data_IF_313544289032
#
_entry.id   IF_313544289032
#
_cell.length_a   1.000
_cell.length_b   1.000
_cell.length_c   1.000
_cell.angle_alpha   90.00
_cell.angle_beta   90.00
_cell.angle_gamma   90.00
#
_symmetry.space_group_name_H-M   'P 1'
#
loop_
_entity.id
_entity.type
_entity.pdbx_description
1 polymer ?
#
# COMPACT_ATOMS: atom_id res chain seq x y z
N UNK A 1 4.49 -9.67 12.65
CA UNK A 1 3.08 -8.66 12.73
C UNK A 1 3.86 -7.37 12.93
N UNK A 2 5.35 -7.44 12.98
CA UNK A 2 5.83 -5.79 13.04
C UNK A 2 6.29 -5.33 11.82
N UNK A 3 6.48 -5.71 11.30
CA UNK A 3 7.50 -5.43 9.84
C UNK A 3 6.64 -3.69 9.37
N UNK A 4 5.37 -4.26 9.29
CA UNK A 4 4.47 -3.07 8.45
C UNK A 4 4.39 -1.53 9.28
N UNK A 5 4.57 -1.82 10.75
CA UNK A 5 4.25 -1.19 12.10
C UNK A 5 5.53 -0.22 11.94
N UNK A 6 6.36 -0.90 11.96
CA UNK A 6 7.86 -0.31 11.95
C UNK A 6 7.95 0.44 10.71
N UNK A 7 7.94 -0.01 9.68
CA UNK A 7 7.71 0.82 7.73
C UNK A 7 6.57 1.66 8.43
N UNK A 8 5.54 2.06 9.13
CA UNK A 8 4.80 3.45 8.74
C UNK A 8 5.50 4.52 9.93
N UNK A 9 5.45 3.66 11.49
CA UNK A 9 6.67 4.44 12.66
C UNK A 9 8.06 5.36 11.65
N UNK A 10 8.01 4.56 10.94
CA UNK A 10 9.79 5.00 10.19
C UNK A 10 9.26 6.44 9.02
N UNK A 11 8.25 5.86 8.15
CA UNK A 11 7.66 7.33 7.24
C UNK A 11 7.16 8.71 8.40
N UNK A 12 6.72 8.14 8.85
CA UNK A 12 5.98 9.20 9.93
C UNK A 12 7.20 9.78 10.77
N UNK A 13 8.68 9.26 11.65
CA UNK A 13 9.58 10.35 11.82
C UNK A 13 10.86 10.65 10.78
N UNK A 14 10.58 10.09 9.83
CA UNK A 14 11.50 10.57 8.75
C UNK A 14 10.62 11.80 7.99
N UNK A 15 9.40 11.94 7.82
CA UNK A 15 8.42 12.83 7.69
C UNK A 15 8.30 14.07 8.53
N UNK A 16 8.26 14.05 9.87
CA UNK A 16 8.98 14.84 11.15
C UNK A 16 10.66 15.44 10.95
N UNK A 17 10.93 14.81 10.58
CA UNK A 17 12.33 15.00 10.44
C UNK A 17 12.56 15.87 9.21
N UNK A 18 12.02 15.80 8.34
CA UNK A 18 12.09 16.56 7.18
C UNK A 18 11.79 17.97 7.21
N UNK A 19 10.27 17.78 8.24
CA UNK A 19 9.89 18.93 8.32
C UNK A 19 10.89 19.85 9.32
N UNK A 20 11.03 19.44 10.67
CA UNK A 20 12.10 20.22 11.13
C UNK A 20 13.12 21.04 10.39
N UNK A 21 13.83 19.88 9.01
CA UNK A 21 14.96 20.55 8.48
C UNK A 21 14.79 21.44 7.86
N UNK A 22 13.23 21.68 6.94
CA UNK A 22 12.72 22.72 6.56
C UNK A 22 12.67 24.00 7.16
N UNK A 23 12.25 23.61 8.42
CA UNK A 23 12.11 24.51 9.58
C UNK A 23 13.11 25.91 9.71
N UNK A 24 14.31 24.67 10.13
CA UNK A 24 15.64 24.98 10.47
C UNK A 24 16.33 25.90 8.87
N UNK A 25 16.27 25.38 8.23
CA UNK A 25 16.84 25.78 6.54
C UNK A 25 16.35 27.28 6.82
N UNK A 26 14.37 27.63 6.48
CA UNK A 26 13.93 28.75 6.05
C UNK A 26 14.27 29.38 7.32
N UNK A 27 15.35 29.47 8.45
CA UNK A 27 15.48 30.42 10.14
C UNK A 27 16.84 30.47 9.34
N UNK A 28 17.68 29.80 8.59
CA UNK A 28 19.02 30.03 8.29
C UNK A 28 18.82 30.75 7.24
N UNK A 29 17.85 30.65 6.04
CA UNK A 29 18.16 31.49 4.69
C UNK A 29 18.38 32.91 5.23
N UNK A 30 17.77 33.65 6.06
CA UNK A 30 18.13 35.13 6.48
C UNK A 30 19.43 35.33 7.12
N UNK A 31 20.53 34.60 7.42
CA UNK A 31 21.61 34.56 7.66
C UNK A 31 22.69 34.16 6.94
N UNK A 32 22.20 33.28 5.73
CA UNK A 32 23.49 33.10 4.95
C UNK A 32 23.88 34.31 4.23
N UNK A 33 24.96 34.41 3.44
CA UNK A 33 25.68 35.84 3.05
C UNK A 33 25.56 34.93 1.55
N UNK A 34 24.77 35.33 0.44
CA UNK A 34 24.55 34.93 -1.04
C UNK A 34 26.47 34.96 -1.68
N UNK A 35 26.77 33.43 -2.12
CA UNK A 35 27.79 33.25 -2.57
C UNK A 35 29.02 32.65 -1.99
N UNK A 36 28.99 32.50 -0.33
CA UNK A 36 29.39 31.72 -0.09
C UNK A 36 29.76 30.09 -0.21
N UNK A 37 30.47 29.20 -0.11
CA UNK A 37 30.48 28.46 -1.06
C UNK A 37 30.09 27.44 0.92
N UNK A 38 29.11 26.34 0.98
CA UNK A 38 28.96 25.91 1.58
C UNK A 38 29.85 25.24 2.78
N UNK A 39 29.34 25.37 4.23
CA UNK A 39 30.27 24.79 5.48
C UNK A 39 30.43 23.22 5.26
N UNK A 40 30.94 22.42 5.69
CA UNK A 40 31.42 20.95 6.02
C UNK A 40 29.73 20.45 6.30
N UNK A 41 29.30 21.59 7.52
CA UNK A 41 27.97 20.98 8.34
C UNK A 41 26.76 21.65 7.60
N UNK A 42 27.03 22.49 6.73
CA UNK A 42 25.77 23.00 6.18
C UNK A 42 25.40 21.58 4.99
N UNK A 43 26.72 21.19 4.15
CA UNK A 43 27.06 19.88 3.39
C UNK A 43 26.42 18.81 3.95
N UNK A 44 26.56 18.43 4.85
CA UNK A 44 26.26 16.79 5.42
C UNK A 44 24.87 17.48 5.99
N UNK A 45 24.08 18.67 6.24
CA UNK A 45 22.64 19.07 6.71
C UNK A 45 22.15 18.74 5.58
N UNK A 46 22.85 19.22 3.74
CA UNK A 46 21.59 19.13 2.74
C UNK A 46 21.87 17.42 2.39
N UNK A 47 22.98 16.49 2.45
CA UNK A 47 23.08 14.99 2.36
C UNK A 47 22.17 14.32 3.29
N UNK A 48 22.12 15.09 4.56
CA UNK A 48 20.87 13.91 5.39
C UNK A 48 19.51 14.49 4.95
N UNK A 49 19.27 15.67 4.16
CA UNK A 49 17.76 15.79 4.21
C UNK A 49 17.77 15.07 2.38
N UNK A 50 18.43 15.12 1.77
CA UNK A 50 18.32 14.45 0.41
C UNK A 50 18.16 12.41 0.57
N UNK A 51 19.28 12.16 1.76
CA UNK A 51 18.42 10.65 1.99
C UNK A 51 16.99 10.34 3.22
N UNK A 52 16.77 11.70 3.87
CA UNK A 52 15.54 10.94 4.08
C UNK A 52 14.44 11.70 3.23
N UNK A 53 14.58 12.57 2.20
CA UNK A 53 13.65 12.56 1.10
C UNK A 53 13.54 11.35 0.59
N UNK A 54 14.22 11.01 0.27
CA UNK A 54 15.10 9.47 -0.61
C UNK A 54 14.08 8.42 0.40
N UNK A 55 14.79 8.03 1.33
CA UNK A 55 14.05 6.70 2.26
C UNK A 55 12.27 6.96 2.27
N UNK A 56 11.88 8.29 2.41
CA UNK A 56 10.58 8.67 2.46
C UNK A 56 9.28 8.23 1.44
N UNK A 57 10.14 8.93 0.08
CA UNK A 57 9.31 8.46 -1.15
C UNK A 57 9.54 6.85 -1.13
N UNK A 58 10.45 6.05 -1.60
CA UNK A 58 10.86 4.89 -1.36
C UNK A 58 9.34 3.80 -0.57
N UNK A 59 9.34 4.73 0.91
CA UNK A 59 8.61 3.88 1.41
C UNK A 59 7.15 3.83 1.59
N UNK A 60 6.58 5.70 0.97
CA UNK A 60 5.43 5.68 0.44
C UNK A 60 5.05 4.53 -0.63
N UNK A 61 6.24 4.80 -2.11
CA UNK A 61 5.79 3.77 -2.73
C UNK A 61 5.45 2.47 -2.52
N UNK A 62 6.33 1.69 -2.10
CA UNK A 62 5.65 0.51 -1.12
C UNK A 62 4.86 0.42 -0.32
N UNK A 63 4.86 0.83 0.79
CA UNK A 63 3.07 1.25 1.23
C UNK A 63 1.72 1.47 0.11
N UNK A 64 2.05 1.99 -1.04
CA UNK A 64 0.91 2.38 -1.75
C UNK A 64 1.03 0.92 -3.12
N UNK A 65 2.24 0.47 -3.00
CA UNK A 65 2.33 -1.18 -3.52
C UNK A 65 1.33 -2.18 -2.71
N UNK A 66 1.82 -2.57 -1.57
CA UNK A 66 1.46 -3.03 -0.55
C UNK A 66 -0.04 -2.87 -0.52
N UNK A 67 -0.66 -1.74 -0.30
CA UNK A 67 -2.38 -1.08 -0.50
C UNK A 67 -3.37 -2.15 -2.05
N UNK A 68 -2.47 -1.75 -2.95
CA UNK A 68 -2.99 -2.20 -4.13
C UNK A 68 -3.14 -3.96 -3.92
N UNK A 69 -2.33 -4.69 -3.30
CA UNK A 69 -2.05 -5.98 -3.95
C UNK A 69 -2.95 -6.45 -2.49
N UNK A 70 -3.03 -5.96 -1.76
CA UNK A 70 -4.20 -5.76 -0.41
C UNK A 70 -5.59 -5.59 -0.90
N UNK A 71 -6.15 -4.48 -1.55
CA UNK A 71 -7.11 -4.63 -2.19
C UNK A 71 -7.64 -5.56 -3.38
N UNK A 72 -6.79 -5.86 -4.77
CA UNK A 72 -6.31 -6.75 -5.41
C UNK A 72 -6.88 -8.78 -4.70
N UNK A 73 -6.19 -8.70 -3.92
CA UNK A 73 -6.69 -9.82 -3.05
C UNK A 73 -7.96 -10.34 -2.69
N UNK A 74 -8.61 -9.14 -1.72
CA UNK A 74 -9.48 -8.81 -1.67
C UNK A 74 -10.61 -9.17 -2.71
N UNK A 75 -10.39 -8.23 -3.81
CA UNK A 75 -11.66 -8.58 -5.04
C UNK A 75 -11.35 -9.76 -5.23
N UNK A 76 -10.15 -10.55 -5.40
CA UNK A 76 -10.21 -11.79 -5.67
C UNK A 76 -10.69 -13.09 -4.94
N UNK A 77 -10.13 -12.59 -3.31
CA UNK A 77 -11.52 -13.53 -2.65
C UNK A 77 -12.96 -13.55 -2.82
N UNK A 78 -13.96 -12.14 -3.03
CA UNK A 78 -14.67 -12.41 -3.38
C UNK A 78 -15.38 -12.83 -4.73
N UNK A 79 -14.35 -12.92 -5.92
CA UNK A 79 -14.91 -13.80 -7.30
C UNK A 79 -14.84 -14.73 -6.92
N UNK A 80 -13.85 -15.20 -5.93
CA UNK A 80 -13.78 -16.70 -5.74
C UNK A 80 -15.13 -17.70 -5.21
N UNK A 81 -15.51 -16.63 -3.96
CA UNK A 81 -16.64 -17.70 -3.43
C UNK A 81 -17.78 -17.15 -3.93
N UNK A 82 -18.21 -16.01 -4.95
CA UNK A 82 -19.02 -15.59 -5.27
C UNK A 82 -18.98 -17.72 -7.01
N UNK A 83 -17.85 -17.41 -7.36
CA UNK A 83 -17.94 -18.87 -8.37
C UNK A 83 -17.78 -19.57 -7.67
N UNK A 84 -17.27 -20.04 -6.51
CA UNK A 84 -18.03 -21.43 -5.51
C UNK A 84 -19.22 -21.66 -5.54
N UNK A 85 -20.09 -20.40 -4.82
CA UNK A 85 -21.36 -20.21 -4.58
C UNK A 85 -22.69 -20.93 -6.01
N UNK A 86 -22.17 -19.92 -7.03
CA UNK A 86 -23.09 -20.34 -8.01
C UNK A 86 -22.36 -21.88 -8.86
N UNK A 87 -21.18 -22.71 -8.36
CA UNK A 87 -21.04 -23.75 -8.73
C UNK A 87 -22.06 -24.73 -7.84
N UNK A 88 -22.49 -24.10 -6.40
CA UNK A 88 -22.94 -24.99 -5.42
C UNK A 88 -24.65 -24.87 -5.78
N UNK A 89 -25.14 -23.73 -6.44
CA UNK A 89 -26.00 -23.33 -6.78
C UNK A 89 -26.99 -24.44 -8.46
N UNK A 90 -25.95 -24.75 -9.22
CA UNK A 90 -26.29 -25.82 -9.89
C UNK A 90 -26.49 -26.77 -10.23
N UNK A 91 -25.49 -27.46 -8.57
CA UNK A 91 -25.43 -29.09 -8.45
C UNK A 91 -26.74 -30.02 -8.31
N UNK A 92 -28.08 -29.48 -7.53
CA UNK A 92 -29.03 -30.45 -7.39
C UNK A 92 -30.07 -30.70 -8.19
N UNK A 93 -29.88 -30.13 -9.15
CA UNK A 93 -31.21 -30.69 -10.46
C UNK A 93 -30.93 -31.63 -11.34
N UNK A 94 -29.62 -32.18 -11.39
CA UNK A 94 -29.39 -33.44 -12.40
C UNK A 94 -29.90 -34.87 -11.84
N UNK A 95 -30.35 -34.67 -10.67
CA UNK A 95 -30.43 -36.50 -9.80
C UNK A 95 -31.92 -36.18 -9.17
N UNK A 96 -32.94 -36.05 -10.32
CA UNK A 96 -34.30 -35.99 -10.02
C UNK A 96 -35.58 -36.49 -10.74
N UNK A 97 -35.20 -36.79 -12.20
CA UNK A 97 -36.14 -37.20 -13.35
C UNK A 97 -35.56 -38.47 -14.03
N UNK A 98 -35.81 -39.35 -13.30
CA UNK A 98 -36.34 -40.78 -13.81
C UNK A 98 -36.91 -41.64 -12.72
N UNK A 99 -37.98 -41.19 -12.79
CA UNK A 99 -39.02 -41.74 -12.17
C UNK A 99 -40.77 -41.41 -12.68
N UNK A 100 -41.11 -42.06 -13.63
CA UNK A 100 -42.53 -41.64 -13.57
C UNK A 100 -42.72 -41.55 -15.57
N UNK A 101 -42.89 -42.94 -16.51
CA UNK A 101 -43.64 -42.29 -17.63
C UNK A 101 -43.60 -44.18 -17.98
N UNK A 102 -44.61 -44.56 -17.24
CA UNK A 102 -45.49 -45.87 -18.15
C UNK A 102 -46.76 -45.59 -17.60
N UNK A 103 -47.10 -44.97 -18.53
CA UNK A 103 -48.59 -44.83 -18.37
C UNK A 103 -49.37 -45.63 -19.01
N UNK A 104 -50.50 -46.33 -18.45
CA UNK A 104 -51.53 -47.15 -18.91
C UNK A 104 -52.30 -46.73 -19.91
N UNK A 105 -52.16 -47.13 -20.86
CA UNK A 105 -53.33 -47.12 -22.42
C UNK A 105 -53.38 -48.47 -22.40
N UNK A 106 -55.05 -48.76 -22.76
CA UNK A 106 -55.39 -49.24 -24.01
C UNK A 106 -55.18 -50.77 -24.17
#
# INVERSE_FOLDING_TARGET
MNEVEDSLSFILSSQLTLDEIHDISLSRKGKARDGTPLTDEEYAFKLFEEENATAVESLRIAHSLQRAIDADQAILRDISIDELAAVHLIRPYNEGYILGHWGVLG
#
